data_IF_584137590740
#
_entry.id   IF_584137590740
#
_cell.length_a   1.000
_cell.length_b   1.000
_cell.length_c   1.000
_cell.angle_alpha   90.00
_cell.angle_beta   90.00
_cell.angle_gamma   90.00
#
_symmetry.space_group_name_H-M   'P 1'
#
loop_
_entity.id
_entity.type
_entity.pdbx_description
1 polymer ?
#
# COMPACT_ATOMS: atom_id res chain seq x y z
N UNK A 1 21.69 3.41 12.93
CA UNK A 1 20.92 3.86 12.22
C UNK A 1 19.55 3.87 13.78
N UNK A 2 18.62 4.67 13.41
CA UNK A 2 17.35 4.59 14.46
C UNK A 2 15.93 3.81 13.83
N UNK A 3 15.60 3.42 15.03
CA UNK A 3 14.22 2.45 14.73
C UNK A 3 13.11 3.31 15.94
N UNK A 4 12.00 3.48 14.73
CA UNK A 4 11.17 4.24 15.92
C UNK A 4 10.52 3.03 16.75
N UNK A 5 9.98 3.60 17.87
CA UNK A 5 9.09 2.48 18.63
C UNK A 5 7.89 1.96 17.88
N UNK A 6 7.71 0.89 16.98
CA UNK A 6 6.64 0.29 16.29
C UNK A 6 5.57 -0.03 16.96
N UNK A 7 5.52 -0.49 18.99
CA UNK A 7 4.87 -0.37 19.87
C UNK A 7 3.44 0.48 20.00
N UNK A 8 3.80 1.53 19.53
CA UNK A 8 3.65 2.84 20.55
C UNK A 8 2.35 3.02 19.97
N UNK A 9 1.25 3.25 20.40
CA UNK A 9 -0.15 3.72 19.84
C UNK A 9 0.13 4.89 18.65
N UNK A 10 0.91 6.09 19.01
CA UNK A 10 1.21 6.89 17.76
C UNK A 10 1.54 6.14 16.66
N UNK A 11 2.43 5.35 16.70
CA UNK A 11 2.64 4.71 15.60
C UNK A 11 1.47 3.89 15.00
N UNK A 12 1.20 3.33 15.09
CA UNK A 12 -0.23 2.62 14.97
C UNK A 12 -1.12 3.50 14.12
N UNK A 13 -1.54 4.81 14.77
CA UNK A 13 -2.39 5.16 14.24
C UNK A 13 -2.04 6.38 13.37
N UNK A 14 -0.25 6.67 12.85
CA UNK A 14 -0.07 7.17 12.08
C UNK A 14 0.06 6.46 10.93
N UNK A 15 0.85 4.83 10.86
CA UNK A 15 0.75 3.95 9.99
C UNK A 15 -0.14 3.43 9.64
N UNK A 16 -1.59 3.65 10.27
CA UNK A 16 -3.20 3.41 9.56
C UNK A 16 -3.32 4.46 8.78
N UNK A 17 -3.41 5.41 9.04
CA UNK A 17 -3.54 7.04 8.37
C UNK A 17 -2.93 7.25 6.91
N UNK A 18 -1.31 6.45 7.10
CA UNK A 18 -0.50 6.50 5.53
C UNK A 18 -0.91 5.45 4.94
N UNK A 19 -1.50 4.52 5.33
CA UNK A 19 -1.76 2.74 4.98
C UNK A 19 -2.77 3.18 4.44
N UNK A 20 -3.95 4.00 4.60
CA UNK A 20 -5.45 4.61 3.84
C UNK A 20 -4.79 6.03 2.85
N UNK A 21 -4.19 6.54 3.44
CA UNK A 21 -3.71 7.01 1.94
C UNK A 21 -2.73 6.67 0.75
N UNK A 22 -1.96 6.25 1.17
CA UNK A 22 -1.73 5.15 0.30
C UNK A 22 -2.60 4.19 -0.53
N UNK A 23 -3.64 3.41 0.01
CA UNK A 23 -4.37 3.20 -0.93
C UNK A 23 -5.54 3.38 -1.72
N UNK A 24 -6.04 5.22 -1.35
CA UNK A 24 -6.12 5.96 -2.17
C UNK A 24 -5.42 6.57 -3.81
N UNK A 25 -4.08 6.68 -3.14
CA UNK A 25 -2.94 7.64 -3.81
C UNK A 25 -2.84 5.84 -4.97
N UNK A 26 -3.22 4.93 -4.49
CA UNK A 26 -2.92 3.22 -5.45
C UNK A 26 -4.16 2.98 -6.18
N UNK A 27 -4.82 3.75 -6.09
CA UNK A 27 -6.45 3.78 -6.79
C UNK A 27 -6.24 4.91 -7.83
N UNK A 28 -5.60 5.68 -7.88
CA UNK A 28 -5.66 6.57 -8.98
C UNK A 28 -4.48 6.72 -9.83
N UNK A 29 -3.54 5.43 -9.49
CA UNK A 29 -2.26 5.89 -10.41
C UNK A 29 -2.31 4.53 -11.44
N UNK A 30 -2.59 4.77 -12.69
CA UNK A 30 -2.35 3.93 -14.14
C UNK A 30 -1.79 2.91 -14.25
N UNK A 31 -0.56 3.06 -13.22
CA UNK A 31 0.55 2.34 -13.11
C UNK A 31 0.24 0.88 -12.35
N UNK A 32 -1.23 0.65 -11.33
CA UNK A 32 -2.30 0.16 -10.52
C UNK A 32 -2.80 -1.41 -11.95
N UNK A 33 -3.61 -0.44 -12.90
CA UNK A 33 -4.24 -1.02 -13.87
C UNK A 33 -3.23 -2.11 -14.71
N UNK A 34 -1.59 -1.68 -14.78
CA UNK A 34 -0.82 -2.38 -15.46
C UNK A 34 -0.53 -3.33 -14.70
N UNK A 35 -0.30 -3.46 -13.73
CA UNK A 35 0.01 -4.68 -12.70
C UNK A 35 -1.55 -6.09 -12.54
N UNK A 36 -2.40 -5.13 -12.75
CA UNK A 36 -3.78 -6.10 -12.67
C UNK A 36 -4.00 -6.64 -14.02
N UNK A 37 -3.65 -5.73 -15.16
CA UNK A 37 -3.56 -6.46 -16.07
C UNK A 37 -2.62 -7.67 -16.42
N UNK A 38 -1.46 -7.79 -16.14
CA UNK A 38 -0.46 -8.38 -16.10
C UNK A 38 -1.01 -9.66 -14.94
N UNK A 39 -1.61 -9.44 -13.95
CA UNK A 39 -1.65 -10.25 -13.36
C UNK A 39 -3.01 -11.24 -13.21
N UNK A 40 -3.88 -10.82 -14.22
CA UNK A 40 -5.19 -11.55 -14.70
C UNK A 40 -4.43 -12.30 -15.55
N UNK A 41 -3.28 -12.16 -16.17
CA UNK A 41 -2.94 -13.05 -17.83
C UNK A 41 -2.33 -13.82 -17.16
N UNK A 42 -1.22 -14.08 -15.70
CA UNK A 42 -0.62 -14.47 -15.00
C UNK A 42 -1.42 -16.29 -14.69
N UNK A 43 -2.62 -15.29 -13.97
CA UNK A 43 -3.68 -16.38 -13.11
C UNK A 43 -4.79 -17.31 -14.20
N UNK A 44 -4.67 -17.16 -15.51
CA UNK A 44 -5.37 -17.78 -16.61
C UNK A 44 -4.57 -18.37 -17.57
N UNK A 45 -3.32 -18.37 -17.35
CA UNK A 45 -2.59 -19.65 -17.88
C UNK A 45 -2.55 -21.12 -16.52
#
# INVERSE_FOLDING_TARGET
>A
MWVPDVRSERFATEAHREALALVEADRHNDDMDFVEAISELVDHE
#
